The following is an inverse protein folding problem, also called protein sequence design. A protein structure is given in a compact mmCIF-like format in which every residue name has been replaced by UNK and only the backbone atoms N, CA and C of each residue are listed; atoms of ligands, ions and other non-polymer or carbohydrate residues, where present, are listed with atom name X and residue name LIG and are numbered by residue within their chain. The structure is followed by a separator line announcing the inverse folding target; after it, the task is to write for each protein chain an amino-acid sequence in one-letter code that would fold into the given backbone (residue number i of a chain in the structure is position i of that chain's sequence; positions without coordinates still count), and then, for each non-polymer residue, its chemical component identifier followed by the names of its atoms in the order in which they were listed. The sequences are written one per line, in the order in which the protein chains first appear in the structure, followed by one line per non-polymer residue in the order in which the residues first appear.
data_IF_239425931509
#
_entry.id   IF_239425931509
#
_cell.length_a   1.000
_cell.length_b   1.000
_cell.length_c   1.000
_cell.angle_alpha   90.00
_cell.angle_beta   90.00
_cell.angle_gamma   90.00
#
_symmetry.space_group_name_H-M   'P 1'
#
loop_
_entity.id
_entity.type
_entity.pdbx_description
1 polymer ?
#
# COMPACT_ATOMS: atom_id res chain seq x y z
N UNK A 1 -18.52 -1.02 3.01
CA UNK A 1 -18.43 0.13 2.92
C UNK A 1 -18.19 0.76 1.41
N UNK A 2 -19.02 1.38 1.03
CA UNK A 2 -18.50 1.95 -0.77
C UNK A 2 -17.44 3.08 -0.35
N UNK A 3 -16.53 3.23 -1.05
CA UNK A 3 -15.66 3.96 -0.90
C UNK A 3 -14.93 4.60 -2.27
N UNK A 4 -14.45 5.98 -2.00
CA UNK A 4 -13.69 6.86 -3.33
C UNK A 4 -12.87 7.63 -2.59
N UNK A 5 -11.45 7.71 -3.50
CA UNK A 5 -10.43 8.74 -3.56
C UNK A 5 -10.64 9.74 -3.94
N UNK A 6 -10.05 10.87 -3.46
CA UNK A 6 -9.87 12.18 -4.07
C UNK A 6 -8.66 11.71 -4.98
N UNK A 7 -9.01 12.50 -6.29
CA UNK A 7 -8.51 13.09 -7.22
C UNK A 7 -8.36 14.53 -7.71
N UNK A 8 -7.90 14.56 -9.37
CA UNK A 8 -7.90 16.04 -9.94
C UNK A 8 -9.80 16.10 -10.26
N UNK A 9 -10.08 14.81 -10.34
CA UNK A 9 -11.60 14.86 -10.55
C UNK A 9 -12.60 14.76 -9.68
N UNK A 10 -12.42 13.91 -8.48
CA UNK A 10 -13.03 13.54 -7.43
C UNK A 10 -12.36 14.78 -5.92
N UNK A 11 -13.42 15.50 -5.94
CA UNK A 11 -13.16 17.16 -5.05
C UNK A 11 -13.91 17.25 -4.34
N UNK A 12 -13.78 17.70 -3.03
CA UNK A 12 -14.24 18.38 -2.04
C UNK A 12 -14.77 20.22 -2.25
N UNK A 13 -15.95 20.51 -2.06
CA UNK A 13 -16.32 21.76 -2.53
C UNK A 13 -17.18 22.09 -0.88
N UNK A 14 -16.50 22.98 0.01
CA UNK A 14 -17.89 23.08 1.54
C UNK A 14 -17.88 21.74 1.44
N UNK A 15 -19.38 21.54 1.88
CA UNK A 15 -19.95 20.15 2.98
C UNK A 15 -20.25 19.46 1.58
N UNK A 16 -19.60 19.82 0.10
CA UNK A 16 -20.19 18.69 -0.81
C UNK A 16 -18.88 18.04 -1.27
N UNK A 17 -18.92 16.89 -1.33
CA UNK A 17 -17.67 16.13 -2.65
C UNK A 17 -18.57 15.47 -3.78
N UNK A 18 -17.94 15.97 -4.59
CA UNK A 18 -17.73 15.89 -6.13
C UNK A 18 -17.12 14.76 -6.87
N UNK A 19 -18.05 13.51 -7.31
CA UNK A 19 -17.12 12.24 -7.97
C UNK A 19 -17.41 12.61 -9.31
N UNK A 20 -16.41 12.76 -9.48
CA UNK A 20 -16.66 13.02 -11.80
C UNK A 20 -15.23 12.03 -12.27
N UNK A 21 -14.87 11.53 -11.74
CA UNK A 21 -13.62 10.60 -12.38
C UNK A 21 -14.79 9.23 -12.95
N UNK A 22 -14.12 8.90 -14.23
CA UNK A 22 -14.82 8.25 -15.05
C UNK A 22 -15.70 6.83 -15.09
N UNK A 23 -14.43 6.38 -14.36
CA UNK A 23 -14.04 4.67 -13.62
C UNK A 23 -15.14 4.32 -12.49
N UNK A 24 -14.73 5.71 -11.28
CA UNK A 24 -15.56 5.44 -10.03
C UNK A 24 -16.82 6.14 -10.37
N UNK A 25 -17.26 6.98 -11.23
CA UNK A 25 -18.69 7.63 -11.72
C UNK A 25 -19.49 6.48 -12.22
N UNK A 26 -18.75 5.65 -13.32
CA UNK A 26 -19.22 4.15 -13.77
C UNK A 26 -19.33 3.05 -12.95
N UNK A 27 -18.47 3.29 -12.21
CA UNK A 27 -18.37 2.05 -11.24
C UNK A 27 -19.30 2.09 -9.75
N UNK A 28 -19.81 3.07 -9.29
CA UNK A 28 -20.29 3.57 -8.76
C UNK A 28 -21.99 3.20 -9.12
N UNK A 29 -22.15 4.42 -10.18
CA UNK A 29 -23.70 3.66 -10.78
C UNK A 29 -24.04 2.75 -11.48
N UNK A 30 -23.01 1.86 -12.81
CA UNK A 30 -23.56 0.71 -12.70
C UNK A 30 -23.13 -0.78 -12.20
N UNK A 31 -22.19 -0.54 -11.85
CA UNK A 31 -21.66 -1.35 -10.83
C UNK A 31 -22.32 -1.84 -9.60
N UNK A 32 -22.34 -0.90 -8.37
CA UNK A 32 -22.97 -0.69 -7.00
C UNK A 32 -23.91 -0.66 -7.25
N UNK A 33 -24.88 0.17 -8.27
CA UNK A 33 -25.72 0.90 -8.38
C UNK A 33 -26.46 1.47 -7.16
N UNK A 34 -25.54 2.67 -7.01
CA UNK A 34 -25.74 3.08 -5.19
C UNK A 34 -27.15 4.13 -5.64
N UNK A 35 -27.83 4.80 -4.14
CA UNK A 35 -28.56 5.48 -4.37
C UNK A 35 -28.71 6.50 -3.65
N UNK A 36 -29.30 7.67 -3.74
CA UNK A 36 -29.84 8.91 -3.15
C UNK A 36 -30.11 8.09 -1.59
N UNK A 37 -29.71 8.92 -0.71
CA UNK A 37 -29.54 8.91 0.79
C UNK A 37 -28.49 7.60 1.58
N UNK A 38 -28.01 7.00 0.45
CA UNK A 38 -26.75 5.45 0.71
C UNK A 38 -25.16 6.65 0.95
N UNK A 39 -24.88 6.15 1.82
CA UNK A 39 -23.61 6.62 2.59
C UNK A 39 -22.45 5.65 2.30
N UNK A 40 -21.52 6.56 1.54
CA UNK A 40 -19.96 5.89 1.48
C UNK A 40 -18.92 6.49 1.72
N UNK A 41 -17.66 6.04 1.91
CA UNK A 41 -16.49 6.63 2.70
C UNK A 41 -15.85 7.49 1.30
N UNK A 42 -15.51 8.77 1.46
CA UNK A 42 -14.64 9.50 0.39
C UNK A 42 -13.19 9.93 1.55
N UNK A 43 -12.16 9.63 0.81
CA UNK A 43 -10.99 9.61 1.32
C UNK A 43 -10.00 10.65 0.83
N UNK A 44 -9.74 11.70 1.77
CA UNK A 44 -8.72 12.59 0.95
C UNK A 44 -6.94 11.96 1.45
N UNK A 45 -6.65 11.71 0.40
CA UNK A 45 -5.15 11.15 1.06
C UNK A 45 -4.04 12.05 1.39
N UNK A 46 -4.36 13.00 0.80
CA UNK A 46 -3.27 14.84 1.13
C UNK A 46 -3.36 15.11 2.17
N UNK A 47 -4.67 15.03 2.81
CA UNK A 47 -5.01 15.81 4.09
C UNK A 47 -5.14 14.95 5.58
N UNK A 48 -5.13 13.30 5.06
CA UNK A 48 -5.30 12.47 6.19
C UNK A 48 -6.82 11.88 6.27
N UNK A 49 -8.13 12.24 6.07
CA UNK A 49 -9.22 13.04 6.10
C UNK A 49 -10.03 11.87 5.40
N UNK A 50 -10.90 11.02 6.35
CA UNK A 50 -11.97 10.46 6.34
C UNK A 50 -13.52 10.91 5.94
N UNK A 51 -14.05 11.12 4.73
CA UNK A 51 -15.66 11.84 4.96
C UNK A 51 -16.66 10.88 4.78
N UNK A 52 -17.55 10.91 5.50
CA UNK A 52 -18.24 9.78 5.46
C UNK A 52 -19.67 10.80 4.93
N UNK A 53 -20.51 10.26 3.78
CA UNK A 53 -20.66 11.37 2.89
C UNK A 53 -22.19 10.60 2.64
N UNK A 54 -23.19 10.82 2.34
CA UNK A 54 -24.32 10.96 1.78
C UNK A 54 -24.63 11.38 -0.25
N UNK A 55 -24.99 10.31 -1.15
CA UNK A 55 -25.61 10.72 -2.18
C UNK A 55 -26.58 11.60 -1.81
N UNK A 56 -26.66 12.95 -2.62
CA UNK A 56 -27.58 13.52 -2.53
C UNK A 56 -28.27 13.87 -3.91
N UNK A 57 -27.39 13.64 -5.19
CA UNK A 57 -27.53 13.85 -6.21
C UNK A 57 -26.71 13.42 -7.30
N UNK A 58 -27.45 13.37 -8.30
CA UNK A 58 -26.94 12.84 -9.62
C UNK A 58 -26.90 13.70 -10.72
N UNK A 59 -26.09 13.80 -11.00
CA UNK A 59 -25.36 15.08 -12.21
C UNK A 59 -25.59 14.12 -13.44
N UNK A 60 -25.30 14.48 -14.67
CA UNK A 60 -25.15 13.92 -16.23
C UNK A 60 -23.88 12.38 -15.72
N UNK A 61 -22.73 13.65 -15.19
CA UNK A 61 -21.17 12.84 -15.70
C UNK A 61 -20.60 12.75 -14.01
N UNK A 62 -21.48 13.04 -12.81
CA UNK A 62 -21.03 13.53 -11.16
C UNK A 62 -21.96 12.82 -10.59
N UNK A 63 -21.50 12.12 -9.72
CA UNK A 63 -22.06 12.03 -7.92
C UNK A 63 -21.77 13.14 -6.95
N UNK A 64 -23.30 13.71 -6.97
CA UNK A 64 -23.22 14.71 -5.63
C UNK A 64 -23.04 14.47 -4.26
N UNK A 65 -22.57 14.32 -3.14
CA UNK A 65 -22.47 14.13 -1.69
C UNK A 65 -22.67 15.15 -1.28
N UNK A 66 -22.97 14.95 0.27
CA UNK A 66 -23.18 15.99 1.27
C UNK A 66 -22.56 15.01 2.46
N UNK A 67 -21.35 15.89 2.84
CA UNK A 67 -20.50 15.36 4.13
C UNK A 67 -21.20 15.53 5.59
N UNK A 68 -21.27 14.17 6.12
CA UNK A 68 -22.32 14.22 7.31
C UNK A 68 -20.97 14.29 8.78
N UNK A 69 -19.60 13.38 8.49
CA UNK A 69 -19.06 13.55 9.39
C UNK A 69 -17.84 13.44 8.58
N UNK A 70 -16.55 13.65 9.83
CA UNK A 70 -15.07 13.75 9.24
C UNK A 70 -14.39 13.42 10.22
N UNK A 71 -13.03 12.79 9.97
CA UNK A 71 -12.02 12.17 10.46
C UNK A 71 -11.24 12.24 10.91
N UNK A 72 -9.70 12.51 11.06
CA UNK A 72 -8.64 11.85 10.68
C UNK A 72 -7.99 10.29 10.56
N UNK A 73 -7.51 10.37 9.28
CA UNK A 73 -7.22 8.50 9.54
C UNK A 73 -5.31 8.53 9.69
N UNK A 74 -5.51 7.50 10.62
CA UNK A 74 -3.84 7.50 10.40
C UNK A 74 -3.39 6.21 10.42
N UNK A 75 -2.39 5.54 9.80
CA UNK A 75 -1.35 4.58 10.08
C UNK A 75 -2.15 3.58 11.05
N UNK A 76 -1.93 2.28 11.17
CA UNK A 76 -1.76 1.02 12.15
C UNK A 76 0.10 1.13 12.64
N UNK A 77 0.19 1.08 13.74
CA UNK A 77 1.44 0.78 13.89
C UNK A 77 1.43 -0.82 14.61
N UNK A 78 2.87 -1.40 13.74
CA UNK A 78 4.00 -0.96 13.56
C UNK A 78 3.72 -0.78 11.82
N UNK A 79 4.86 0.14 11.40
CA UNK A 79 4.53 0.21 9.91
C UNK A 79 4.78 -0.72 10.11
N UNK A 80 4.59 -1.67 8.48
CA UNK A 80 5.43 -2.76 8.07
C UNK A 80 5.96 -2.56 6.73
N UNK A 81 7.17 -3.13 6.63
CA UNK A 81 8.31 -2.68 5.87
C UNK A 81 8.67 -4.32 5.18
N UNK A 82 8.11 -4.45 3.64
CA UNK A 82 9.03 -5.72 3.18
C UNK A 82 10.39 -5.37 2.16
N UNK A 83 11.09 -6.22 2.51
CA UNK A 83 12.34 -5.91 1.67
C UNK A 83 12.65 -7.43 0.72
N UNK A 84 12.02 -6.78 -0.43
CA UNK A 84 12.15 -8.28 -1.24
C UNK A 84 13.40 -8.53 -2.53
N UNK A 85 14.03 -9.55 -2.72
CA UNK A 85 14.81 -9.39 -3.75
C UNK A 85 13.94 -10.25 -4.57
N UNK A 86 13.86 -9.23 -5.70
CA UNK A 86 13.16 -9.20 -7.13
C UNK A 86 12.82 -10.61 -7.85
N UNK A 87 11.89 -11.19 -7.85
CA UNK A 87 11.28 -12.55 -8.66
C UNK A 87 10.79 -11.95 -9.84
N UNK A 88 10.07 -12.98 -10.96
CA UNK A 88 9.69 -13.08 -11.86
C UNK A 88 9.08 -11.64 -11.74
N UNK A 89 8.21 -10.76 -12.60
CA UNK A 89 8.11 -9.81 -12.83
C UNK A 89 6.37 -9.72 -12.73
N UNK A 90 6.27 -10.67 -13.68
CA UNK A 90 4.57 -11.03 -13.22
C UNK A 90 4.11 -11.61 -12.03
N UNK A 91 4.89 -12.37 -11.40
CA UNK A 91 4.72 -12.91 -9.61
C UNK A 91 4.93 -11.65 -8.46
N UNK A 92 5.76 -10.41 -8.75
CA UNK A 92 6.33 -9.58 -8.37
C UNK A 92 5.03 -8.48 -8.26
N UNK A 93 4.60 -8.31 -9.61
CA UNK A 93 3.21 -7.24 -9.53
C UNK A 93 1.85 -8.48 -9.00
N UNK A 94 1.77 -9.52 -9.08
CA UNK A 94 1.13 -9.81 -8.02
C UNK A 94 0.62 -10.01 -6.75
N UNK A 95 2.52 -10.19 -6.30
CA UNK A 95 2.20 -10.03 -5.09
C UNK A 95 2.17 -8.62 -4.03
N UNK A 96 2.40 -7.41 -4.86
CA UNK A 96 2.59 -6.80 -5.22
C UNK A 96 0.87 -6.00 -4.36
N UNK A 97 0.36 -6.26 -5.10
CA UNK A 97 -1.49 -6.53 -5.07
C UNK A 97 -1.61 -7.17 -3.49
N UNK A 98 -1.72 -8.38 -3.70
CA UNK A 98 -2.00 -8.63 -2.19
C UNK A 98 -1.19 -8.05 -1.14
N UNK A 99 0.15 -7.35 -1.11
CA UNK A 99 1.18 -7.10 0.00
C UNK A 99 0.28 -5.63 0.27
N UNK A 100 -0.87 -4.80 -0.58
CA UNK A 100 -1.65 -3.84 -0.55
C UNK A 100 -2.64 -4.14 0.23
N UNK A 101 -3.34 -5.47 -0.15
CA UNK A 101 -4.97 -5.64 0.90
C UNK A 101 -4.28 -5.83 1.91
N UNK A 102 -3.20 -6.55 2.07
CA UNK A 102 -2.91 -6.95 3.71
C UNK A 102 -2.17 -5.69 4.64
N UNK A 103 -2.34 -4.48 3.45
CA UNK A 103 -1.74 -3.35 4.44
C UNK A 103 -0.04 -3.00 4.53
N UNK A 104 0.44 -3.72 3.77
CA UNK A 104 2.00 -3.42 3.82
C UNK A 104 2.31 -2.08 3.50
N UNK A 105 3.05 -1.17 3.97
CA UNK A 105 3.56 0.18 4.26
C UNK A 105 3.82 0.25 2.93
N UNK A 106 5.58 -0.32 3.00
CA UNK A 106 6.66 -0.27 1.93
C UNK A 106 7.22 -1.46 1.77
N UNK A 107 7.21 -1.64 -0.20
CA UNK A 107 7.51 -2.74 -0.09
C UNK A 107 9.15 -1.61 -0.88
N UNK A 108 10.15 -2.73 -0.63
CA UNK A 108 11.74 -2.12 -1.09
C UNK A 108 12.39 -3.38 -1.88
N UNK A 109 11.94 -2.91 -3.44
CA UNK A 109 12.73 -4.30 -3.99
C UNK A 109 14.24 -4.10 -4.16
N UNK A 110 14.97 -5.22 -3.80
CA UNK A 110 16.39 -5.12 -4.43
C UNK A 110 16.87 -6.27 -5.31
N UNK A 111 17.86 -6.08 -5.34
CA UNK A 111 18.77 -7.12 -6.69
C UNK A 111 19.68 -7.91 -5.62
N UNK A 112 19.26 -8.89 -5.39
CA UNK A 112 20.51 -9.92 -4.78
C UNK A 112 20.99 -10.89 -5.85
N UNK A 113 22.21 -11.62 -5.82
CA UNK A 113 22.54 -12.70 -6.62
C UNK A 113 21.73 -13.62 -7.81
N UNK A 114 20.96 -14.09 -6.88
CA UNK A 114 20.02 -14.85 -7.39
C UNK A 114 18.37 -14.01 -7.96
N UNK A 115 18.38 -12.88 -7.66
CA UNK A 115 17.13 -12.22 -8.20
C UNK A 115 17.17 -12.24 -9.70
N UNK A 116 16.05 -12.26 -10.11
CA UNK A 116 15.10 -11.09 -11.78
C UNK A 116 16.23 -10.12 -11.59
N UNK A 117 16.77 -9.78 -13.16
CA UNK A 117 17.04 -8.41 -13.23
C UNK A 117 16.05 -7.84 -14.34
N UNK A 118 15.02 -6.73 -14.58
CA UNK A 118 14.64 -5.64 -15.38
C UNK A 118 14.45 -4.76 -14.47
N UNK A 119 14.28 -4.23 -15.83
CA UNK A 119 14.03 -2.06 -15.30
C UNK A 119 12.81 -1.78 -14.35
N UNK A 120 13.24 -1.02 -14.04
CA UNK A 120 12.13 0.16 -13.48
C UNK A 120 12.04 1.16 -13.79
N UNK A 121 11.65 1.69 -14.88
CA UNK A 121 11.43 2.82 -15.70
C UNK A 121 10.70 3.33 -15.12
N UNK A 122 10.06 4.73 -15.27
CA UNK A 122 9.16 5.55 -14.98
C UNK A 122 7.64 4.85 -15.37
N UNK A 123 7.59 4.34 -16.37
CA UNK A 123 6.37 3.80 -16.56
C UNK A 123 6.05 2.54 -16.01
N UNK A 124 7.41 1.75 -15.48
CA UNK A 124 6.38 0.58 -14.83
C UNK A 124 6.38 1.45 -13.26
N UNK A 125 7.14 1.89 -12.48
CA UNK A 125 6.83 2.30 -11.29
C UNK A 125 5.75 2.91 -11.36
N UNK A 126 4.92 3.80 -12.32
CA UNK A 126 3.25 4.20 -12.24
C UNK A 126 2.31 2.87 -12.54
N UNK A 127 2.38 2.09 -13.15
CA UNK A 127 2.36 0.69 -13.04
C UNK A 127 2.21 0.01 -11.61
N UNK A 128 3.50 -0.01 -11.40
CA UNK A 128 3.26 -0.60 -9.93
C UNK A 128 2.68 0.28 -8.62
N UNK A 129 2.70 1.40 -8.67
CA UNK A 129 2.14 2.49 -7.44
C UNK A 129 0.11 1.81 -8.51
N UNK A 130 -0.11 2.08 -9.41
CA UNK A 130 -1.65 1.75 -9.48
C UNK A 130 -1.64 0.30 -9.27
N UNK A 131 -1.35 -0.63 -9.33
CA UNK A 131 -1.51 -2.18 -8.75
C UNK A 131 -1.41 -1.89 -7.01
N UNK A 132 -0.67 -1.48 -6.57
CA UNK A 132 -1.08 -1.22 -5.14
C UNK A 132 -2.26 -0.22 -4.63
N UNK A 133 -2.67 0.93 -5.44
CA UNK A 133 -3.90 1.45 -5.39
C UNK A 133 -4.65 0.71 -5.27
N UNK A 134 -5.26 -0.25 -6.75
CA UNK A 134 -6.34 -0.55 -6.90
C UNK A 134 -6.32 -2.36 -5.09
N UNK A 135 -5.25 -2.71 -5.47
CA UNK A 135 -5.16 -3.48 -3.93
C UNK A 135 -5.95 -2.73 -2.63
N UNK A 136 -5.27 -2.16 -2.35
CA UNK A 136 -5.71 -0.74 -0.86
C UNK A 136 -7.66 -0.63 -1.45
N UNK A 137 -7.80 0.02 -2.84
CA UNK A 137 -9.03 0.02 -3.50
C UNK A 137 -9.77 -1.07 -2.56
N UNK A 138 -9.31 -2.61 -3.37
CA UNK A 138 -10.25 -3.14 -3.01
C UNK A 138 -10.79 -3.91 -1.68
N UNK A 139 -9.71 -3.43 -0.36
CA UNK A 139 -10.28 -4.17 0.88
C UNK A 139 -10.35 -3.11 1.81
N UNK A 140 -10.49 -1.28 1.30
CA UNK A 140 -11.07 -0.26 1.32
C UNK A 140 -9.73 0.18 2.70
N UNK A 141 -8.14 -0.18 2.11
CA UNK A 141 -7.27 0.41 2.86
C UNK A 141 -6.82 2.19 2.28
N UNK A 142 -7.17 3.07 2.86
CA UNK A 142 -6.73 4.58 2.75
C UNK A 142 -5.53 4.49 2.28
N UNK A 143 -4.17 3.93 2.68
CA UNK A 143 -3.25 3.80 2.63
C UNK A 143 -2.72 2.61 1.53
N UNK A 144 -2.48 2.71 0.24
CA UNK A 144 -1.24 2.13 -0.64
C UNK A 144 -0.03 1.76 -0.29
N UNK A 145 0.08 0.34 -0.58
CA UNK A 145 1.38 0.60 -0.65
C UNK A 145 2.61 1.12 -1.77
N UNK A 146 3.52 2.23 -0.75
CA UNK A 146 4.58 2.61 -1.34
C UNK A 146 5.66 1.52 -2.29
N UNK A 147 5.36 1.74 -3.43
CA UNK A 147 7.23 1.04 -3.80
C UNK A 147 8.12 1.75 -4.13
N UNK A 148 9.14 1.21 -3.62
CA UNK A 148 10.45 2.13 -3.91
C UNK A 148 11.05 1.35 -5.16
N UNK A 149 12.25 2.33 -5.55
CA UNK A 149 13.01 1.88 -6.72
C UNK A 149 13.83 0.69 -6.33
N UNK A 150 14.13 -0.47 -7.09
CA UNK A 150 15.54 -1.21 -6.29
C UNK A 150 16.93 -0.68 -6.00
N UNK A 151 17.62 -1.06 -5.83
CA UNK A 151 18.97 -0.89 -5.16
C UNK A 151 19.37 -2.05 -5.21
N UNK A 152 20.72 -2.13 -5.39
CA UNK A 152 21.52 -3.80 -5.81
C UNK A 152 22.41 -3.90 -4.56
N UNK A 153 22.63 -5.21 -3.65
CA UNK A 153 23.47 -5.43 -2.35
C UNK A 153 24.43 -6.67 -2.87
N UNK A 154 24.38 -6.98 -4.76
CA UNK A 154 25.01 -7.90 -4.95
C UNK A 154 26.65 -7.09 -4.91
N UNK A 155 27.23 -6.20 -4.72
CA UNK A 155 28.15 -5.16 -4.89
C UNK A 155 28.68 -4.65 -3.38
N UNK A 156 27.88 -3.86 -2.84
CA UNK A 156 27.51 -3.21 -1.76
C UNK A 156 26.75 -3.66 -1.21
N UNK A 157 26.92 -3.45 0.45
CA UNK A 157 25.37 -3.10 1.41
C UNK A 157 25.43 -1.86 2.11
N UNK A 158 26.13 -0.61 1.01
CA UNK A 158 25.87 0.29 1.59
C UNK A 158 24.54 1.00 1.85
N UNK A 159 23.85 0.47 0.43
CA UNK A 159 22.43 1.38 0.31
C UNK A 159 21.43 0.33 0.89
N UNK A 160 21.82 -0.78 1.42
CA UNK A 160 20.82 -1.70 2.04
C UNK A 160 20.95 -0.94 3.96
N UNK A 161 22.19 -0.97 4.22
CA UNK A 161 22.11 0.13 5.67
C UNK A 161 21.85 0.94 5.74
N UNK A 162 21.58 1.84 4.55
CA UNK A 162 21.17 3.54 4.62
C UNK A 162 20.23 3.30 4.59
N UNK A 163 19.14 2.44 3.98
CA UNK A 163 17.62 2.66 4.10
C UNK A 163 17.28 1.77 5.36
N UNK A 164 17.80 1.27 6.06
CA UNK A 164 17.83 0.54 7.29
C UNK A 164 17.67 1.34 8.03
N UNK A 165 18.77 2.04 8.17
CA UNK A 165 19.15 2.79 9.11
C UNK A 165 18.25 4.62 9.00
N UNK A 166 17.76 4.91 7.82
CA UNK A 166 16.89 6.18 7.70
C UNK A 166 15.64 5.88 8.08
N UNK A 167 15.13 5.14 8.85
CA UNK A 167 14.18 4.82 9.42
C UNK A 167 14.27 5.46 10.92
N UNK A 168 13.31 6.30 11.84
CA UNK A 168 13.38 6.69 13.15
C UNK A 168 12.67 5.91 13.65
N UNK A 169 12.87 5.99 15.19
CA UNK A 169 12.23 4.85 16.12
C UNK A 169 12.45 3.31 16.25
N UNK A 170 11.86 2.44 16.75
CA UNK A 170 12.27 0.97 17.18
C UNK A 170 11.93 0.22 16.02
N UNK A 171 12.77 -0.57 15.31
CA UNK A 171 12.82 -2.13 14.49
C UNK A 171 13.10 -3.10 15.13
N UNK A 172 12.09 -3.81 14.68
CA UNK A 172 11.89 -5.30 14.61
C UNK A 172 12.54 -5.88 13.29
N UNK A 173 13.69 -6.91 13.20
CA UNK A 173 14.30 -6.92 11.67
C UNK A 173 13.29 -8.50 11.54
N UNK A 174 13.07 -8.97 10.82
CA UNK A 174 13.07 -10.72 10.33
C UNK A 174 13.45 -11.23 9.18
N UNK A 175 14.25 -11.75 8.93
CA UNK A 175 15.01 -12.76 7.72
C UNK A 175 14.00 -13.92 7.78
N UNK A 176 13.86 -14.08 6.80
CA UNK A 176 13.02 -15.51 5.73
C UNK A 176 14.54 -16.00 5.61
N UNK A 177 14.59 -17.00 5.72
CA UNK A 177 15.90 -17.98 5.39
C UNK A 177 15.20 -19.40 5.18
N UNK A 178 16.01 -20.24 4.49
CA UNK A 178 15.94 -21.71 4.23
C UNK A 178 16.82 -22.56 4.28
N UNK A 179 18.09 -21.76 5.12
CA UNK A 179 18.86 -21.98 5.66
C UNK A 179 19.58 -21.93 7.48
N UNK A 180 19.94 -22.46 7.84
CA UNK A 180 20.45 -22.25 9.64
C UNK A 180 21.60 -21.27 9.09
N UNK A 181 21.46 -20.08 9.53
CA UNK A 181 22.31 -19.03 9.79
C UNK A 181 23.16 -18.49 11.17
N UNK A 182 22.54 -19.26 11.88
CA UNK A 182 23.25 -19.31 12.97
C UNK A 182 22.67 -17.96 14.43
N UNK A 183 21.54 -17.68 13.61
CA UNK A 183 20.88 -16.56 14.48
C UNK A 183 19.41 -17.31 15.63
N UNK A 184 18.94 -16.47 16.18
CA UNK A 184 17.99 -17.08 16.81
C UNK A 184 17.02 -17.45 15.77
N UNK A 185 16.40 -18.48 15.91
CA UNK A 185 15.09 -19.19 15.17
C UNK A 185 13.77 -19.03 15.97
N UNK A 186 13.16 -17.61 15.48
CA UNK A 186 12.10 -17.57 16.77
C UNK A 186 10.32 -18.51 15.58
N UNK A 187 9.55 -18.74 16.77
CA UNK A 187 7.97 -19.15 16.32
C UNK A 187 7.76 -17.88 16.03
N UNK A 188 6.75 -17.98 15.18
CA UNK A 188 6.12 -16.85 13.98
C UNK A 188 4.68 -16.49 15.27
N UNK A 189 4.26 -17.14 16.12
CA UNK A 189 3.52 -16.67 17.76
C UNK A 189 4.25 -15.82 18.28
N UNK A 190 5.53 -16.32 18.65
CA UNK A 190 6.27 -15.51 19.63
C UNK A 190 7.08 -13.91 19.07
N UNK A 191 6.90 -14.06 17.92
CA UNK A 191 7.54 -12.46 16.88
C UNK A 191 6.18 -11.67 17.25
N UNK A 192 4.92 -12.31 16.84
CA UNK A 192 3.16 -11.79 16.86
C UNK A 192 3.19 -10.73 18.40
N UNK A 193 3.54 -11.28 19.20
CA UNK A 193 3.37 -10.77 20.71
C UNK A 193 4.69 -9.59 20.92
N UNK A 194 6.15 -9.80 20.33
CA UNK A 194 6.51 -8.66 20.32
C UNK A 194 6.91 -7.81 19.47
N UNK A 195 6.42 -8.30 18.37
CA UNK A 195 6.43 -6.90 17.31
C UNK A 195 5.50 -5.53 17.58
N UNK A 196 4.39 -5.71 18.56
CA UNK A 196 3.42 -4.79 18.69
C UNK A 196 4.11 -3.34 19.73
N UNK A 197 5.41 -4.14 20.15
CA UNK A 197 6.03 -2.76 21.37
C UNK A 197 7.28 -2.34 20.01
N UNK A 198 7.05 -2.49 18.88
CA UNK A 198 7.90 -1.68 17.93
C UNK A 198 7.00 -0.65 17.39
N UNK A 199 7.98 0.21 16.54
CA UNK A 199 6.99 0.99 15.28
C UNK A 199 7.12 0.97 14.32
N UNK A 200 8.20 -0.06 14.09
CA UNK A 200 7.98 -0.94 12.41
C UNK A 200 8.55 -2.33 12.65
N UNK A 201 8.31 -3.08 11.39
CA UNK A 201 8.45 -4.19 11.51
C UNK A 201 9.33 -4.50 9.79
N UNK A 202 10.53 -5.31 9.35
CA UNK A 202 10.79 -5.07 8.49
C UNK A 202 11.42 -6.42 8.46
N UNK A 203 10.49 -6.74 7.37
CA UNK A 203 10.70 -8.01 6.90
C UNK A 203 11.73 -8.35 6.17
N UNK A 204 12.68 -9.00 5.28
CA UNK A 204 13.81 -9.49 4.38
C UNK A 204 13.29 -10.81 3.98
N UNK A 205 12.83 -10.95 2.24
CA UNK A 205 12.66 -12.26 1.48
C UNK A 205 13.29 -11.96 0.61
N UNK A 206 14.54 -13.14 0.43
CA UNK A 206 14.63 -13.52 -0.96
C UNK A 206 14.18 -14.47 -2.26
N UNK A 207 14.98 -14.06 -3.06
CA UNK A 207 14.17 -14.87 -4.02
C UNK A 207 14.31 -16.25 -4.01
N UNK A 208 13.53 -17.09 -5.19
CA UNK A 208 13.47 -18.99 -5.13
C UNK A 208 15.03 -19.22 -4.70
N UNK A 209 15.66 -18.67 -5.13
CA UNK A 209 17.17 -19.00 -4.57
C UNK A 209 18.18 -18.51 -3.60
N UNK A 210 17.09 -17.92 -2.77
CA UNK A 210 17.60 -17.36 -1.73
C UNK A 210 18.80 -15.49 -1.74
N UNK A 211 19.47 -15.11 -0.87
CA UNK A 211 20.15 -14.26 -0.99
C UNK A 211 21.80 -14.50 -1.39
N UNK A 212 21.98 -15.88 -1.30
CA UNK A 212 23.28 -15.88 -1.26
C UNK A 212 23.43 -17.19 -2.64
#
# INVERSE_FOLDING_TARGET
MKMVFSSKENYIKGDKVYISEPNDFKHLRKVQRIKIDEELLFFDLERNIQFRCKVVDFGKDEIILRVVDSSLISRAKPEIVLIQSLIQKSSFEDELNRLSELGVDIVQPIISKHSQNYEFDDKYMERLRRIAFEGAKTVGNPFPTKVLRPFSITKTYSDFKEFVSSFQGTTFKILFTNRNIGGVSLNLFEVIEEVSNFDRVIFCVGSEGGFT
#
